data_IF_026308196029
#
_entry.id   IF_026308196029
#
_cell.length_a   1.000
_cell.length_b   1.000
_cell.length_c   1.000
_cell.angle_alpha   90.00
_cell.angle_beta   90.00
_cell.angle_gamma   90.00
#
_symmetry.space_group_name_H-M   'P 1'
#
loop_
_entity.id
_entity.type
_entity.pdbx_description
1 polymer ?
#
# COMPACT_ATOMS: atom_id res chain seq x y z
N UNK A 1 -4.20 70.33 -20.43
CA UNK A 1 -4.33 69.90 -19.11
C UNK A 1 -4.29 68.17 -19.38
N UNK A 2 -3.12 67.82 -19.07
CA UNK A 2 -2.86 66.19 -18.97
C UNK A 2 -1.98 65.76 -17.75
N UNK A 3 -2.50 65.90 -17.12
CA UNK A 3 -1.27 65.47 -15.82
C UNK A 3 -1.94 64.65 -14.64
N UNK A 4 -3.34 64.03 -14.70
CA UNK A 4 -4.50 63.89 -13.47
C UNK A 4 -4.97 62.65 -13.64
N UNK A 5 -4.00 61.63 -14.14
CA UNK A 5 -4.63 60.47 -14.20
C UNK A 5 -4.11 58.83 -14.19
N UNK A 6 -2.45 59.36 -13.58
CA UNK A 6 -1.56 57.99 -13.27
C UNK A 6 -1.42 58.09 -11.95
N UNK A 7 -2.50 58.62 -10.81
CA UNK A 7 -2.30 58.18 -9.64
C UNK A 7 -3.19 57.69 -9.06
N UNK A 8 -4.59 56.93 -9.31
CA UNK A 8 -5.15 55.84 -8.87
C UNK A 8 -4.95 54.04 -9.05
N UNK A 9 -4.02 53.37 -9.46
CA UNK A 9 -3.77 52.62 -10.14
C UNK A 9 -2.43 51.92 -9.13
N UNK A 10 -1.18 53.16 -8.17
CA UNK A 10 -0.53 52.50 -7.77
C UNK A 10 -0.86 52.28 -5.85
N UNK A 11 -2.31 52.68 -5.56
CA UNK A 11 -2.67 52.30 -4.37
C UNK A 11 -3.70 51.26 -4.04
N UNK A 12 -4.21 50.72 -4.75
CA UNK A 12 -4.48 49.62 -4.66
C UNK A 12 -3.40 48.09 -4.57
N UNK A 13 -2.44 48.02 -4.62
CA UNK A 13 -1.09 46.98 -4.68
C UNK A 13 -0.50 47.09 -3.25
N UNK A 14 -1.14 47.85 -2.31
CA UNK A 14 -0.36 47.53 -1.08
C UNK A 14 -1.54 47.11 0.25
N UNK A 15 -2.22 47.03 -0.25
CA UNK A 15 -3.32 46.10 0.86
C UNK A 15 -3.34 44.41 0.63
N UNK A 16 -3.06 43.58 -0.45
CA UNK A 16 -2.73 42.38 -0.36
C UNK A 16 -1.40 41.73 0.62
N UNK A 17 -1.15 42.53 1.05
CA UNK A 17 -0.10 41.61 1.79
C UNK A 17 -0.57 42.07 3.28
N UNK A 18 -1.35 41.93 4.13
CA UNK A 18 -1.34 41.46 5.88
C UNK A 18 -3.18 40.39 5.78
N UNK A 19 -2.57 39.36 5.08
CA UNK A 19 -3.47 38.54 6.61
C UNK A 19 -1.67 37.67 7.15
N UNK A 20 -0.74 38.21 7.69
CA UNK A 20 -0.03 37.28 8.48
C UNK A 20 -0.98 36.97 9.69
N UNK A 21 -0.75 35.26 10.04
CA UNK A 21 -1.31 35.01 11.21
C UNK A 21 -0.92 33.49 11.14
N UNK A 22 0.09 32.93 12.03
CA UNK A 22 0.29 31.53 11.79
C UNK A 22 0.65 30.71 10.83
N UNK A 23 2.33 30.88 10.61
CA UNK A 23 3.03 30.08 9.80
C UNK A 23 3.23 28.88 11.20
N UNK A 24 2.00 27.95 10.48
CA UNK A 24 2.37 26.14 10.79
C UNK A 24 3.56 26.05 11.26
N UNK A 25 4.69 26.47 10.61
CA UNK A 25 5.64 25.36 10.02
C UNK A 25 5.53 23.91 10.23
N UNK A 26 4.39 23.37 9.53
CA UNK A 26 4.41 21.89 9.30
C UNK A 26 6.13 21.45 8.96
N UNK A 27 6.41 20.67 9.70
CA UNK A 27 7.44 19.56 9.58
C UNK A 27 7.74 18.75 8.35
N UNK A 28 8.03 18.92 7.12
CA UNK A 28 8.10 18.16 5.96
C UNK A 28 9.04 16.67 6.27
N UNK A 29 9.50 16.33 7.65
CA UNK A 29 10.03 15.87 7.98
C UNK A 29 8.86 14.47 8.24
N UNK A 30 9.20 13.05 7.79
CA UNK A 30 8.09 11.94 8.34
C UNK A 30 8.27 12.30 9.98
N UNK A 31 6.84 12.02 10.39
CA UNK A 31 6.87 11.87 12.15
C UNK A 31 8.24 10.78 12.17
N UNK A 32 8.70 11.04 13.09
CA UNK A 32 9.97 10.37 14.09
C UNK A 32 8.88 9.29 14.66
N UNK A 33 9.00 7.87 14.46
CA UNK A 33 7.90 6.90 14.52
C UNK A 33 8.18 7.11 16.50
N UNK A 34 7.20 6.23 17.64
CA UNK A 34 7.71 5.90 19.02
C UNK A 34 9.28 5.23 18.84
N UNK A 35 10.20 5.42 20.02
CA UNK A 35 11.27 4.84 19.90
C UNK A 35 10.51 3.10 20.00
N UNK A 36 11.77 3.03 19.03
CA UNK A 36 11.53 1.61 18.41
C UNK A 36 10.79 0.69 17.49
N UNK A 37 10.15 1.59 16.56
CA UNK A 37 9.59 1.93 15.96
C UNK A 37 10.52 1.55 14.35
N UNK A 38 10.09 1.50 13.21
CA UNK A 38 10.78 1.16 12.01
C UNK A 38 10.68 2.35 11.22
N UNK A 39 11.68 3.25 10.77
CA UNK A 39 11.66 4.10 9.91
C UNK A 39 11.22 4.06 8.30
N UNK A 40 9.71 4.50 8.10
CA UNK A 40 8.97 4.34 6.65
C UNK A 40 9.32 5.65 5.36
N UNK A 41 9.38 5.11 4.00
CA UNK A 41 10.28 5.69 3.72
C UNK A 41 8.63 6.86 2.37
N UNK A 42 7.63 6.55 2.81
CA UNK A 42 6.62 7.30 2.06
C UNK A 42 5.73 8.32 2.51
N UNK A 43 6.43 9.54 2.40
CA UNK A 43 5.70 10.29 2.91
C UNK A 43 4.26 11.23 2.60
N UNK A 44 3.22 11.12 3.13
CA UNK A 44 1.60 11.50 3.08
C UNK A 44 1.49 12.19 2.35
N UNK A 45 2.42 13.27 1.69
CA UNK A 45 1.66 14.09 0.69
C UNK A 45 1.93 15.33 0.73
N UNK A 46 1.80 16.02 1.86
CA UNK A 46 1.48 17.17 2.66
C UNK A 46 2.02 17.62 4.05
N UNK A 47 2.53 18.82 4.72
CA UNK A 47 2.76 18.74 5.92
C UNK A 47 1.88 18.04 6.68
N UNK A 48 2.50 17.06 7.98
CA UNK A 48 1.92 16.70 8.96
C UNK A 48 1.06 17.83 10.25
N UNK A 49 0.43 17.91 10.46
CA UNK A 49 -0.52 18.53 11.32
C UNK A 49 0.22 18.50 12.65
N UNK A 50 0.40 19.62 13.72
CA UNK A 50 1.15 19.54 14.82
C UNK A 50 0.17 18.89 15.50
N UNK A 51 -1.45 18.60 15.69
CA UNK A 51 -1.98 18.27 16.63
C UNK A 51 -2.78 16.69 15.82
N UNK A 52 -2.13 16.46 14.92
CA UNK A 52 -2.33 15.30 14.10
C UNK A 52 -2.48 14.34 15.11
N UNK A 53 -3.35 13.23 14.71
CA UNK A 53 -3.25 11.72 14.89
C UNK A 53 -2.32 10.73 13.78
N UNK A 54 -1.42 9.92 14.34
CA UNK A 54 -0.73 9.27 13.29
C UNK A 54 -0.88 7.60 13.39
N UNK A 55 -1.91 7.46 11.56
CA UNK A 55 -2.05 6.26 11.61
C UNK A 55 -0.41 6.05 10.93
N UNK A 56 0.04 4.57 10.82
CA UNK A 56 0.81 4.05 10.09
C UNK A 56 0.25 2.55 9.22
N UNK A 57 0.28 2.65 8.11
CA UNK A 57 -0.23 1.67 7.25
C UNK A 57 0.69 0.80 6.86
N UNK A 58 0.94 -0.60 7.22
CA UNK A 58 1.45 -1.43 5.93
C UNK A 58 0.59 -1.97 4.93
N UNK A 59 0.61 -2.29 3.97
CA UNK A 59 -0.39 -2.85 2.78
C UNK A 59 0.72 -3.58 1.99
N UNK A 60 -0.18 -4.57 1.27
CA UNK A 60 0.16 -5.53 0.69
C UNK A 60 1.14 -5.35 -0.64
N UNK A 61 2.11 -5.37 -1.29
CA UNK A 61 2.76 -4.96 -2.76
C UNK A 61 1.71 -4.76 -3.93
N UNK A 62 0.68 -5.82 -4.12
CA UNK A 62 -0.31 -5.46 -5.04
C UNK A 62 -1.03 -4.14 -4.97
N UNK A 63 -1.10 -4.01 -3.75
CA UNK A 63 -1.61 -2.24 -3.70
C UNK A 63 -0.81 -0.75 -3.88
N UNK A 64 -0.02 -0.99 -3.86
CA UNK A 64 1.48 -0.05 -4.10
C UNK A 64 1.03 0.80 -5.57
N UNK A 65 0.45 0.26 -6.37
CA UNK A 65 -0.27 0.93 -7.23
C UNK A 65 -0.96 2.04 -7.14
N UNK A 66 -1.81 2.01 -6.21
CA UNK A 66 -2.89 3.11 -5.63
C UNK A 66 -2.83 3.61 -4.43
N UNK A 67 -2.20 2.93 -3.00
CA UNK A 67 -1.89 3.46 -1.87
C UNK A 67 -1.58 4.49 -1.97
N UNK A 68 -0.38 4.86 -2.64
CA UNK A 68 0.36 6.55 -1.68
C UNK A 68 -0.39 7.64 -2.58
N UNK A 69 -0.88 7.09 -3.33
CA UNK A 69 -2.50 8.30 -3.80
C UNK A 69 -3.45 8.34 -3.41
N UNK A 70 -4.03 7.46 -2.31
CA UNK A 70 -5.13 7.68 -1.62
C UNK A 70 -4.47 8.41 -0.35
N UNK A 71 -3.73 7.39 0.08
CA UNK A 71 -2.83 8.19 1.39
C UNK A 71 -2.96 9.86 1.19
N UNK A 72 -1.97 10.07 0.02
CA UNK A 72 -1.69 11.66 0.11
C UNK A 72 -3.94 12.02 -0.89
N UNK A 73 -4.37 11.43 -1.43
CA UNK A 73 -5.67 12.29 -0.99
C UNK A 73 -6.90 12.63 -0.06
N UNK A 74 -6.06 11.44 1.37
CA UNK A 74 -6.49 11.48 2.59
C UNK A 74 -6.17 12.23 3.30
N UNK A 75 -5.17 12.85 3.19
CA UNK A 75 -4.37 13.98 3.78
C UNK A 75 -4.20 14.50 3.36
N UNK A 76 -4.56 15.41 2.04
CA UNK A 76 -4.58 16.42 1.33
C UNK A 76 -6.24 16.86 1.66
N UNK A 77 -7.34 16.47 2.45
CA UNK A 77 -8.76 16.36 2.47
C UNK A 77 -8.66 17.09 3.95
N UNK A 78 -7.57 15.89 4.55
CA UNK A 78 -7.78 17.19 6.51
C UNK A 78 -6.75 18.33 6.44
N UNK A 79 -5.90 18.50 5.20
CA UNK A 79 -5.02 19.74 5.08
C UNK A 79 -6.26 21.16 4.79
N UNK A 80 -7.20 20.62 3.94
CA UNK A 80 -8.14 21.94 3.24
C UNK A 80 -8.81 21.79 4.02
N UNK A 81 -9.04 21.45 5.08
CA UNK A 81 -9.88 21.71 6.44
C UNK A 81 -11.25 20.82 6.34
N UNK A 82 -11.32 19.67 5.66
CA UNK A 82 -12.27 18.97 5.23
C UNK A 82 -11.89 17.19 5.86
N UNK A 83 -13.41 16.95 6.68
CA UNK A 83 -12.90 15.71 7.11
C UNK A 83 -13.52 14.69 5.61
N UNK A 84 -12.35 13.86 5.46
CA UNK A 84 -12.32 12.94 4.20
C UNK A 84 -13.68 11.91 4.28
N UNK A 85 -14.04 11.45 4.92
CA UNK A 85 -15.17 10.71 5.04
C UNK A 85 -16.38 11.35 5.19
N UNK A 86 -16.71 12.22 5.62
CA UNK A 86 -18.12 13.19 5.44
C UNK A 86 -17.92 14.12 4.37
N UNK A 87 -16.97 14.53 3.92
CA UNK A 87 -16.84 15.58 2.96
C UNK A 87 -17.17 17.06 3.65
N UNK A 88 -17.15 17.05 4.89
CA UNK A 88 -17.84 18.28 5.46
C UNK A 88 -16.73 19.11 6.21
N UNK A 89 -16.80 20.39 6.06
CA UNK A 89 -15.11 20.90 7.15
C UNK A 89 -15.35 20.36 8.06
N UNK A 90 -14.08 20.14 9.12
CA UNK A 90 -13.74 19.92 10.53
C UNK A 90 -14.33 20.41 11.60
N UNK A 91 -14.64 19.86 11.97
CA UNK A 91 -15.28 20.60 13.12
C UNK A 91 -14.51 21.33 14.20
N UNK A 92 -14.72 22.17 15.13
CA UNK A 92 -13.68 23.06 15.86
C UNK A 92 -12.77 22.05 16.83
N UNK A 93 -12.04 22.03 16.80
CA UNK A 93 -10.62 21.34 17.71
C UNK A 93 -10.76 19.90 17.71
N UNK A 94 -11.57 19.33 16.17
CA UNK A 94 -11.57 17.84 15.26
C UNK A 94 -9.47 17.67 15.20
N UNK A 95 -8.85 16.73 15.86
CA UNK A 95 -7.65 16.74 15.50
C UNK A 95 -7.90 15.56 14.35
N UNK A 96 -7.07 16.95 12.80
CA UNK A 96 -6.99 15.55 11.99
C UNK A 96 -6.15 14.69 12.17
N UNK A 97 -6.52 13.49 10.63
CA UNK A 97 -5.28 12.30 11.02
C UNK A 97 -4.79 12.14 9.83
N UNK A 98 -3.25 12.02 10.52
CA UNK A 98 -2.45 11.78 9.32
C UNK A 98 -1.97 10.63 8.44
N UNK A 99 -2.17 9.92 7.49
CA UNK A 99 -2.27 8.58 7.51
C UNK A 99 -0.40 8.83 6.83
N UNK A 100 0.40 7.75 7.04
CA UNK A 100 1.58 7.47 6.44
C UNK A 100 1.31 6.07 6.06
N UNK A 101 2.45 5.60 4.90
CA UNK A 101 2.24 4.12 4.58
C UNK A 101 3.26 3.29 3.87
N UNK A 102 3.98 2.28 4.02
CA UNK A 102 4.82 1.61 2.78
C UNK A 102 4.19 0.44 2.56
N UNK A 103 4.03 -0.10 1.08
CA UNK A 103 4.90 -1.70 0.93
C UNK A 103 5.71 -1.85 1.53
N UNK A 104 5.84 -2.80 2.05
CA UNK A 104 7.36 -3.97 2.36
C UNK A 104 8.51 -3.86 1.24
N UNK A 105 9.04 -2.74 1.68
CA UNK A 105 10.49 -2.30 0.76
C UNK A 105 11.55 -3.70 0.58
N UNK A 106 11.01 -4.75 1.16
CA UNK A 106 11.56 -6.11 1.36
C UNK A 106 10.40 -7.01 1.74
N UNK A 107 9.85 -7.27 0.74
CA UNK A 107 8.65 -9.08 1.49
C UNK A 107 7.74 -8.81 1.04
N UNK A 108 6.96 -10.25 1.45
CA UNK A 108 5.89 -10.61 1.22
C UNK A 108 4.78 -9.61 2.69
N UNK A 109 3.42 -10.06 2.60
CA UNK A 109 2.52 -9.90 3.47
C UNK A 109 2.96 -10.65 4.62
N UNK A 110 3.47 -11.85 4.28
CA UNK A 110 4.27 -13.15 4.94
C UNK A 110 5.19 -12.05 5.72
N UNK A 111 6.28 -11.88 5.19
CA UNK A 111 7.41 -10.88 6.01
C UNK A 111 6.53 -9.94 7.05
N UNK A 112 5.84 -9.27 6.83
CA UNK A 112 4.84 -8.10 7.66
C UNK A 112 4.54 -8.73 8.89
N UNK A 113 3.99 -9.88 8.75
CA UNK A 113 2.95 -10.54 9.57
C UNK A 113 4.17 -11.23 10.58
N UNK A 114 5.41 -11.69 10.05
CA UNK A 114 6.60 -12.35 10.81
C UNK A 114 7.06 -11.32 11.76
N UNK A 115 7.16 -10.14 11.32
CA UNK A 115 7.83 -8.89 12.20
C UNK A 115 6.72 -8.83 12.78
N UNK A 116 5.43 -8.26 12.72
CA UNK A 116 4.24 -8.13 13.89
C UNK A 116 4.28 -9.28 14.45
N UNK A 117 4.75 -10.55 14.56
CA UNK A 117 4.45 -11.43 15.26
C UNK A 117 5.77 -10.98 16.41
N UNK A 118 6.74 -11.22 15.78
CA UNK A 118 8.39 -10.67 16.49
C UNK A 118 8.08 -9.24 17.61
N UNK A 119 7.90 -8.56 17.35
CA UNK A 119 6.88 -7.36 18.02
C UNK A 119 6.59 -7.87 19.41
N UNK A 120 6.12 -8.59 19.53
CA UNK A 120 5.29 -10.08 20.93
C UNK A 120 6.01 -10.67 21.39
N UNK A 121 6.99 -11.38 20.26
CA UNK A 121 7.69 -12.58 20.45
C UNK A 121 9.33 -12.55 20.47
N UNK A 122 9.42 -11.84 20.24
CA UNK A 122 10.99 -11.59 19.58
C UNK A 122 11.92 -10.24 19.32
N UNK A 123 11.35 -8.96 20.24
CA UNK A 123 10.87 -7.84 19.51
C UNK A 123 12.22 -6.90 19.40
N UNK A 124 13.34 -7.97 19.56
CA UNK A 124 15.01 -7.39 18.84
C UNK A 124 15.29 -8.36 17.97
N UNK A 125 14.15 -8.77 16.99
CA UNK A 125 14.64 -9.02 15.22
C UNK A 125 15.05 -8.57 14.92
N UNK A 126 15.92 -8.72 13.74
CA UNK A 126 16.08 -7.41 12.76
C UNK A 126 14.72 -7.03 12.12
N UNK A 127 13.31 -8.33 11.76
CA UNK A 127 11.99 -7.84 11.25
C UNK A 127 10.88 -7.84 12.45
N UNK A 128 10.55 -6.39 12.66
CA UNK A 128 9.72 -5.68 13.67
C UNK A 128 9.09 -5.22 13.11
N UNK A 129 7.70 -5.13 12.89
CA UNK A 129 6.94 -4.48 12.24
C UNK A 129 5.42 -3.83 13.72
N UNK A 130 5.22 -2.90 13.52
CA UNK A 130 4.37 -1.97 14.43
C UNK A 130 3.51 -1.39 13.68
N UNK A 131 2.36 -1.71 13.05
CA UNK A 131 1.50 -0.74 11.87
C UNK A 131 0.39 -0.37 12.58
N UNK A 132 -0.17 0.84 12.82
CA UNK A 132 -1.96 0.59 13.17
C UNK A 132 -2.54 0.23 12.39
N UNK A 133 -2.29 -0.03 10.89
CA UNK A 133 -3.34 -0.58 10.01
C UNK A 133 -2.61 -1.65 9.20
N UNK A 134 -2.62 -2.97 9.10
CA UNK A 134 -1.55 -3.99 8.86
C UNK A 134 -3.12 -4.67 7.24
N UNK A 135 -3.04 -4.73 6.15
CA UNK A 135 -3.47 -4.27 4.74
C UNK A 135 -2.74 -5.81 4.06
N UNK A 136 -3.07 -6.74 4.25
CA UNK A 136 -2.10 -8.15 3.59
C UNK A 136 -3.06 -8.96 2.66
N UNK A 137 -2.43 -9.11 1.59
CA UNK A 137 -3.02 -9.70 0.14
C UNK A 137 -3.91 -10.78 0.47
N UNK A 138 -3.58 -11.19 1.81
CA UNK A 138 -5.24 -12.46 1.88
C UNK A 138 -5.54 -12.22 3.85
N UNK A 139 -6.79 -12.17 3.97
CA UNK A 139 -6.87 -12.38 5.56
C UNK A 139 -6.41 -13.40 6.42
N UNK A 140 -5.91 -14.51 5.71
CA UNK A 140 -5.41 -15.42 6.44
C UNK A 140 -4.05 -14.83 7.46
N UNK A 141 -3.13 -14.07 7.13
CA UNK A 141 -2.16 -13.63 7.53
C UNK A 141 -2.83 -12.94 9.03
N UNK A 142 -3.65 -12.49 9.14
CA UNK A 142 -4.39 -11.86 10.41
C UNK A 142 -4.31 -12.79 11.29
N UNK A 143 -5.16 -14.43 10.80
CA UNK A 143 -5.50 -15.38 11.62
C UNK A 143 -4.34 -15.43 12.01
N UNK A 144 -3.04 -16.03 10.95
CA UNK A 144 -1.93 -17.06 11.60
C UNK A 144 -0.90 -15.80 12.76
N UNK A 145 -1.37 -14.87 12.02
CA UNK A 145 -0.24 -13.63 13.22
C UNK A 145 -0.97 -13.67 14.82
N UNK A 146 -2.22 -14.01 14.96
CA UNK A 146 -2.80 -14.15 16.20
C UNK A 146 -2.73 -15.39 16.56
N UNK A 147 -2.19 -16.79 15.98
CA UNK A 147 -2.29 -18.04 16.46
C UNK A 147 -0.30 -18.19 16.42
N UNK A 148 0.50 -18.00 16.22
CA UNK A 148 1.88 -17.57 16.11
C UNK A 148 2.70 -16.54 17.15
N UNK A 149 1.46 -15.60 17.25
CA UNK A 149 1.87 -14.56 18.59
C UNK A 149 1.06 -15.09 19.63
N UNK A 150 0.32 -16.19 20.18
CA UNK A 150 -0.82 -16.65 21.19
C UNK A 150 -1.49 -15.42 21.24
N UNK A 151 -1.69 -14.59 20.72
CA UNK A 151 -2.65 -13.17 20.60
C UNK A 151 -3.83 -12.90 19.93
N UNK A 152 -4.59 -12.14 20.74
CA UNK A 152 -5.44 -11.86 19.77
C UNK A 152 -5.11 -10.21 19.06
N UNK A 153 -4.00 -10.36 18.02
CA UNK A 153 -3.75 -9.07 17.85
C UNK A 153 -4.70 -8.42 16.45
N UNK A 154 -5.46 -9.30 15.65
CA UNK A 154 -6.44 -8.78 14.98
C UNK A 154 -7.66 -9.48 15.43
N UNK A 155 -8.79 -8.26 15.45
CA UNK A 155 -9.99 -8.99 15.56
C UNK A 155 -10.84 -9.48 14.21
N UNK A 156 -10.95 -10.82 13.94
CA UNK A 156 -10.87 -11.65 12.51
C UNK A 156 -12.59 -11.12 12.35
N UNK A 157 -13.58 -10.69 13.51
CA UNK A 157 -14.96 -10.32 13.03
C UNK A 157 -15.32 -9.13 12.55
N UNK A 158 -14.44 -8.06 12.52
CA UNK A 158 -14.44 -6.94 12.12
C UNK A 158 -12.97 -6.65 11.07
N UNK A 159 -12.32 -7.71 10.94
CA UNK A 159 -11.88 -7.75 9.18
C UNK A 159 -12.27 -7.82 8.17
N UNK A 160 -12.56 -6.89 7.59
CA UNK A 160 -13.35 -6.54 5.76
C UNK A 160 -12.12 -7.01 5.09
N UNK A 161 -12.68 -7.09 3.78
CA UNK A 161 -11.97 -7.42 2.31
C UNK A 161 -12.51 -6.27 1.99
N UNK A 162 -11.12 -5.48 1.48
CA UNK A 162 -11.10 -4.47 0.45
C UNK A 162 -11.10 -4.34 -0.92
N UNK A 163 -11.18 -5.97 -1.06
CA UNK A 163 -10.81 -6.02 -2.79
C UNK A 163 -10.57 -7.77 -2.82
N UNK A 164 -11.06 -7.74 -4.17
CA UNK A 164 -11.21 -9.65 -4.17
C UNK A 164 -10.55 -9.05 -5.63
N UNK A 165 -9.12 -10.44 -5.70
CA UNK A 165 -8.58 -10.39 -7.04
C UNK A 165 -8.69 -11.89 -7.18
N UNK A 166 -8.82 -12.18 -8.32
CA UNK A 166 -9.02 -13.67 -9.35
C UNK A 166 -8.11 -14.24 -8.74
N UNK A 167 -7.58 -15.54 -8.91
CA UNK A 167 -6.53 -16.41 -8.95
C UNK A 167 -6.58 -16.64 -10.41
N UNK A 168 -5.47 -16.22 -11.07
CA UNK A 168 -5.49 -16.43 -12.95
C UNK A 168 -4.10 -17.10 -12.84
N UNK A 169 -4.26 -18.34 -13.92
CA UNK A 169 -3.00 -18.62 -14.56
C UNK A 169 -2.66 -17.73 -15.57
N UNK A 170 -1.29 -16.65 -15.02
CA UNK A 170 -1.18 -16.01 -16.35
C UNK A 170 0.32 -17.11 -16.93
N UNK A 171 0.70 -16.82 -18.30
CA UNK A 171 1.27 -17.64 -18.89
C UNK A 171 1.63 -16.98 -20.32
N UNK A 172 3.25 -17.26 -20.48
CA UNK A 172 3.93 -17.44 -21.48
C UNK A 172 2.80 -17.58 -23.12
N UNK A 173 2.60 -17.04 -24.21
CA UNK A 173 2.47 -18.01 -25.42
C UNK A 173 3.37 -19.11 -25.79
N UNK A 174 4.28 -19.04 -25.93
CA UNK A 174 5.18 -19.98 -26.25
C UNK A 174 4.95 -21.17 -25.25
N UNK A 175 4.30 -21.33 -23.92
CA UNK A 175 4.13 -22.33 -23.06
C UNK A 175 2.74 -22.90 -23.31
N UNK A 176 1.68 -21.80 -23.82
CA UNK A 176 0.47 -22.34 -24.16
C UNK A 176 0.53 -23.71 -25.51
N UNK A 177 1.26 -22.38 -26.01
CA UNK A 177 1.44 -23.64 -28.16
C UNK A 177 2.65 -24.62 -27.67
N UNK A 178 2.64 -24.87 -26.69
CA UNK A 178 3.89 -26.01 -26.26
C UNK A 178 2.78 -27.01 -25.47
N UNK A 179 2.58 -27.01 -24.66
CA UNK A 179 0.98 -27.55 -24.48
C UNK A 179 -0.13 -27.91 -25.30
N UNK A 180 -0.37 -27.23 -26.35
CA UNK A 180 -1.26 -27.73 -27.63
C UNK A 180 -0.16 -28.89 -28.22
N UNK A 181 0.91 -28.27 -28.75
CA UNK A 181 1.61 -29.32 -29.60
C UNK A 181 2.14 -30.90 -29.01
N UNK A 182 1.80 -30.61 -27.60
CA UNK A 182 2.16 -32.06 -26.80
C UNK A 182 0.81 -33.01 -26.93
N UNK A 183 -0.21 -32.01 -26.32
CA UNK A 183 -1.63 -32.93 -25.96
C UNK A 183 -2.89 -32.80 -27.46
N UNK A 184 -2.07 -31.82 -28.75
CA UNK A 184 -2.66 -32.13 -29.78
C UNK A 184 -4.15 -31.33 -29.47
N UNK A 185 -4.32 -30.53 -28.47
CA UNK A 185 -5.79 -29.82 -28.00
C UNK A 185 -5.83 -28.70 -28.70
N UNK A 186 -6.55 -27.87 -29.24
CA UNK A 186 -6.31 -26.32 -28.83
C UNK A 186 -6.92 -25.80 -28.57
N UNK A 187 -6.73 -24.53 -28.56
CA UNK A 187 -6.37 -23.32 -27.56
C UNK A 187 -7.58 -22.99 -26.46
N UNK A 188 -8.81 -23.53 -27.00
CA UNK A 188 -10.26 -23.57 -26.29
C UNK A 188 -10.60 -24.70 -25.25
N UNK A 189 -9.98 -25.97 -26.03
CA UNK A 189 -10.20 -26.83 -25.40
C UNK A 189 -8.75 -27.30 -24.08
N UNK A 190 -8.25 -26.44 -23.94
CA UNK A 190 -7.48 -26.32 -22.75
C UNK A 190 -7.48 -25.78 -21.58
N UNK A 191 -7.28 -26.38 -20.40
CA UNK A 191 -7.96 -26.16 -18.83
C UNK A 191 -6.49 -25.76 -18.23
N UNK A 192 -7.55 -25.82 -16.73
CA UNK A 192 -6.47 -25.82 -16.02
C UNK A 192 -5.65 -27.40 -15.45
N UNK A 193 -6.33 -27.91 -15.53
CA UNK A 193 -5.38 -29.23 -15.58
C UNK A 193 -4.46 -29.29 -16.52
N UNK A 194 -4.52 -29.09 -18.08
CA UNK A 194 -3.09 -29.47 -18.96
C UNK A 194 -2.40 -28.12 -17.91
N UNK A 195 -2.03 -27.02 -17.43
CA UNK A 195 -1.31 -26.35 -16.98
C UNK A 195 -0.52 -27.43 -15.68
N UNK A 196 -1.66 -27.82 -14.56
CA UNK A 196 -1.37 -29.09 -13.60
C UNK A 196 -0.68 -29.80 -14.01
N UNK A 197 -0.95 -30.41 -15.41
CA UNK A 197 -0.40 -31.92 -15.62
C UNK A 197 1.39 -31.17 -16.11
N UNK A 198 1.89 -30.24 -16.40
CA UNK A 198 2.98 -29.59 -16.54
C UNK A 198 3.82 -29.26 -14.73
N UNK A 199 3.29 -28.98 -14.17
CA UNK A 199 3.51 -28.65 -12.77
C UNK A 199 3.83 -30.40 -12.27
N UNK A 200 3.13 -31.12 -12.39
CA UNK A 200 2.91 -33.04 -11.73
C UNK A 200 4.34 -33.07 -12.69
N UNK A 201 4.68 -33.13 -14.16
CA UNK A 201 5.67 -33.62 -14.98
C UNK A 201 7.25 -33.26 -13.86
N UNK A 202 7.51 -35.07 -14.22
CA UNK A 202 9.16 -35.28 -13.66
C UNK A 202 10.20 -34.19 -13.95
N UNK A 203 10.04 -33.38 -15.09
CA UNK A 203 10.87 -33.07 -16.19
C UNK A 203 9.80 -31.51 -16.30
N UNK A 204 8.98 -31.13 -15.94
CA UNK A 204 8.36 -30.08 -15.71
C UNK A 204 8.19 -29.71 -17.87
N UNK A 205 8.47 -28.41 -17.77
CA UNK A 205 8.75 -27.88 -19.36
C UNK A 205 9.53 -28.92 -20.48
N UNK A 206 10.08 -29.70 -20.09
CA UNK A 206 11.18 -30.68 -21.03
C UNK A 206 10.13 -31.88 -21.22
N UNK A 207 9.59 -32.28 -20.87
CA UNK A 207 8.30 -33.13 -21.47
C UNK A 207 7.65 -32.50 -22.49
N UNK A 208 7.55 -31.19 -22.50
CA UNK A 208 7.11 -30.02 -23.46
C UNK A 208 6.96 -29.49 -24.41
N UNK A 209 8.45 -29.91 -24.93
CA UNK A 209 9.34 -30.48 -26.10
C UNK A 209 9.87 -28.39 -26.14
N UNK A 210 9.93 -27.72 -24.58
CA UNK A 210 10.58 -26.45 -25.25
C UNK A 210 12.23 -26.37 -25.21
N UNK A 211 12.62 -25.13 -25.72
CA UNK A 211 14.10 -25.11 -26.03
C UNK A 211 14.46 -24.40 -24.43
N UNK A 212 15.89 -24.75 -24.04
CA UNK A 212 16.00 -24.59 -22.84
C UNK A 212 15.01 -24.72 -21.68
N UNK A 213 14.37 -26.07 -21.98
CA UNK A 213 13.36 -26.17 -20.52
C UNK A 213 14.44 -26.14 -19.07
N UNK A 214 13.44 -25.99 -18.83
CA UNK A 214 13.13 -26.04 -16.99
C UNK A 214 12.71 -27.03 -16.24
N UNK A 215 13.46 -28.45 -15.44
CA UNK A 215 12.19 -29.35 -14.77
C UNK A 215 11.63 -28.59 -13.47
N UNK A 216 11.67 -27.88 -13.64
CA UNK A 216 11.19 -26.56 -11.94
C UNK A 216 10.40 -25.91 -12.70
N UNK A 217 8.94 -25.91 -12.40
CA UNK A 217 7.97 -24.45 -13.15
C UNK A 217 8.00 -23.76 -11.75
N UNK A 218 8.10 -22.33 -11.99
CA UNK A 218 7.94 -21.52 -10.59
C UNK A 218 6.68 -21.03 -10.62
N UNK A 219 5.94 -20.80 -9.73
CA UNK A 219 4.93 -19.57 -9.49
C UNK A 219 5.53 -18.66 -9.23
N UNK A 220 4.88 -17.16 -9.75
CA UNK A 220 5.10 -16.27 -8.97
C UNK A 220 4.01 -15.31 -8.46
N UNK A 221 4.30 -14.39 -7.45
CA UNK A 221 3.16 -13.65 -7.09
C UNK A 221 3.54 -12.38 -7.54
#
# INVERSE_FOLDING_TARGET
MHKRLILLSTFLLVFLAACGGSDGGGSTSNPTPPEGYEIYTENGGVARPNNAIDVFIVYAPESQEYMPELIRQFNQAYADGNNPITGQALADGEPPIYVWGTDPVVGSSGTVKEGIVNAFINPNAENVYRPTIFQPSVGHWLALANYESRREVFDLTDARGVALSPVVIATWESRVNAIMQTTGKSRDELGWQDFIDVFNSENGWCDYGLENCRRAVYYGH
#
